data_IF_076129180894
#
_entry.id   IF_076129180894
#
_cell.length_a   1.000
_cell.length_b   1.000
_cell.length_c   1.000
_cell.angle_alpha   90.00
_cell.angle_beta   90.00
_cell.angle_gamma   90.00
#
_symmetry.space_group_name_H-M   'P 1'
#
loop_
_entity.id
_entity.type
_entity.pdbx_description
1 polymer ?
#
# COMPACT_ATOMS: atom_id res chain seq x y z
N UNK A 1 50.90 8.37 -58.35
CA UNK A 1 50.89 9.87 -58.80
C UNK A 1 49.48 9.39 -59.41
N UNK A 2 48.21 10.45 -59.54
CA UNK A 2 47.38 10.98 -59.99
C UNK A 2 46.20 11.44 -58.99
N UNK A 3 46.86 12.81 -59.03
CA UNK A 3 45.40 13.63 -59.85
C UNK A 3 44.36 14.07 -59.09
N UNK A 4 43.82 15.08 -58.45
CA UNK A 4 42.99 16.21 -57.85
C UNK A 4 42.48 16.63 -58.83
N UNK A 5 41.00 16.77 -59.09
CA UNK A 5 40.28 17.77 -59.74
C UNK A 5 39.66 18.63 -58.79
N UNK A 6 40.21 20.43 -59.02
CA UNK A 6 39.12 21.25 -58.72
C UNK A 6 37.79 21.55 -59.40
N UNK A 7 36.78 21.81 -58.34
CA UNK A 7 35.29 22.08 -58.57
C UNK A 7 35.25 23.55 -59.08
N UNK A 8 35.30 24.24 -59.58
CA UNK A 8 34.77 25.70 -59.84
C UNK A 8 33.34 25.85 -59.45
N UNK A 9 33.18 27.76 -58.94
CA UNK A 9 32.22 28.14 -57.84
C UNK A 9 31.16 28.30 -59.06
N UNK A 10 30.33 28.36 -58.96
CA UNK A 10 28.58 28.47 -59.71
C UNK A 10 28.39 30.06 -58.66
N UNK A 11 27.93 31.46 -59.83
CA UNK A 11 27.32 32.78 -58.88
C UNK A 11 26.17 32.49 -58.53
N UNK A 12 25.82 32.80 -57.32
CA UNK A 12 24.74 33.29 -56.26
C UNK A 12 23.48 33.85 -56.92
N UNK A 13 22.19 33.95 -57.27
CA UNK A 13 21.39 34.55 -57.63
C UNK A 13 20.85 34.92 -56.30
N UNK A 14 20.77 36.46 -56.05
CA UNK A 14 19.80 36.52 -55.17
C UNK A 14 18.75 36.85 -55.49
N UNK A 15 17.50 36.31 -55.22
CA UNK A 15 16.26 36.06 -54.86
C UNK A 15 15.71 37.42 -53.81
N UNK A 16 15.08 38.68 -53.96
CA UNK A 16 14.27 39.34 -53.18
C UNK A 16 13.64 39.12 -52.59
N UNK A 17 13.40 38.94 -51.17
CA UNK A 17 12.05 38.47 -50.83
C UNK A 17 11.60 40.06 -50.03
N UNK A 18 9.92 40.08 -50.42
CA UNK A 18 8.98 41.04 -49.98
C UNK A 18 8.95 40.71 -48.26
N UNK A 19 9.52 42.09 -47.69
CA UNK A 19 9.07 42.12 -46.17
C UNK A 19 7.18 42.31 -46.03
N UNK A 20 7.07 41.02 -44.77
CA UNK A 20 6.17 41.52 -43.87
C UNK A 20 5.58 42.16 -43.15
N UNK A 21 4.14 42.51 -43.84
CA UNK A 21 3.31 43.73 -43.02
C UNK A 21 3.02 42.96 -41.80
N UNK A 22 3.35 44.21 -40.32
CA UNK A 22 3.22 43.78 -39.29
C UNK A 22 1.67 43.45 -38.92
N UNK A 23 1.50 41.99 -38.56
CA UNK A 23 0.16 41.70 -38.12
C UNK A 23 -0.42 42.20 -36.56
N UNK A 24 -1.49 42.31 -35.98
CA UNK A 24 -1.72 43.11 -35.04
C UNK A 24 -1.20 42.16 -33.45
N UNK A 25 -0.47 42.00 -33.21
CA UNK A 25 -0.40 41.07 -32.02
C UNK A 25 -1.49 40.85 -30.81
N UNK A 26 -2.38 40.18 -31.46
CA UNK A 26 -3.29 40.00 -30.32
C UNK A 26 -2.99 39.42 -28.73
N UNK A 27 -2.51 39.82 -28.00
CA UNK A 27 -2.80 39.82 -26.91
C UNK A 27 -3.35 38.92 -26.09
N UNK A 28 -3.51 37.51 -26.22
CA UNK A 28 -4.35 36.82 -25.70
C UNK A 28 -3.99 36.30 -24.50
N UNK A 29 -4.90 37.13 -23.72
CA UNK A 29 -5.02 37.08 -22.18
C UNK A 29 -4.81 35.44 -21.58
N UNK A 30 -4.52 34.38 -20.86
CA UNK A 30 -4.59 33.14 -21.03
C UNK A 30 -6.20 33.15 -20.33
N UNK A 31 -7.43 32.38 -20.93
CA UNK A 31 -8.17 32.09 -20.63
C UNK A 31 -7.58 31.54 -19.20
N UNK A 32 -8.43 32.12 -18.13
CA UNK A 32 -8.53 31.41 -16.64
C UNK A 32 -9.42 30.37 -16.80
N UNK A 33 -9.06 28.98 -16.95
CA UNK A 33 -9.95 27.93 -16.55
C UNK A 33 -10.67 28.31 -15.63
N UNK A 34 -11.94 28.02 -15.42
CA UNK A 34 -12.63 27.85 -14.32
C UNK A 34 -12.17 26.50 -13.59
N UNK A 35 -11.70 26.71 -12.32
CA UNK A 35 -11.42 25.99 -11.21
C UNK A 35 -12.85 25.20 -11.17
N UNK A 36 -13.01 24.27 -11.00
CA UNK A 36 -14.52 23.32 -10.73
C UNK A 36 -14.84 23.99 -9.21
N UNK A 37 -16.00 24.11 -8.93
CA UNK A 37 -16.22 24.83 -7.83
C UNK A 37 -15.69 23.92 -6.66
N UNK A 38 -15.93 23.95 -5.28
CA UNK A 38 -15.44 23.03 -4.64
C UNK A 38 -16.79 22.21 -4.17
N UNK A 39 -16.66 21.19 -4.01
CA UNK A 39 -17.98 20.32 -3.11
C UNK A 39 -18.09 20.70 -2.06
N UNK A 40 -19.50 20.92 -1.91
CA UNK A 40 -19.90 21.55 -0.39
C UNK A 40 -19.35 20.36 0.43
N UNK A 41 -19.18 20.84 2.10
CA UNK A 41 -18.65 19.67 2.79
C UNK A 41 -19.25 18.81 3.10
N UNK A 42 -20.61 18.20 2.89
CA UNK A 42 -21.38 17.31 3.07
C UNK A 42 -20.99 16.32 1.97
N UNK A 43 -21.31 16.90 0.21
CA UNK A 43 -21.09 16.22 -0.53
C UNK A 43 -19.40 15.77 -0.51
N UNK A 44 -18.44 16.09 0.10
CA UNK A 44 -17.14 15.80 0.34
C UNK A 44 -16.88 14.58 0.88
N UNK A 45 -17.65 14.79 2.18
CA UNK A 45 -17.69 13.91 3.21
C UNK A 45 -18.42 12.56 2.87
N UNK A 46 -19.63 12.80 2.37
CA UNK A 46 -19.88 11.71 1.57
C UNK A 46 -18.81 10.72 0.59
N UNK A 47 -18.43 11.21 -0.13
CA UNK A 47 -17.69 10.94 -1.20
C UNK A 47 -16.36 10.33 -0.58
N UNK A 48 -15.42 10.80 0.59
CA UNK A 48 -14.52 10.35 1.19
C UNK A 48 -14.96 8.86 1.84
N UNK A 49 -16.76 8.84 2.68
CA UNK A 49 -16.77 7.53 3.48
C UNK A 49 -17.37 6.55 1.95
N UNK A 50 -17.46 7.10 1.07
CA UNK A 50 -18.03 5.97 -0.33
C UNK A 50 -16.65 5.49 -0.99
N UNK A 51 -15.38 6.22 -1.03
CA UNK A 51 -14.45 6.15 -1.46
C UNK A 51 -13.62 4.56 -0.03
N UNK A 52 -13.92 5.05 1.41
CA UNK A 52 -13.71 3.87 2.26
C UNK A 52 -14.87 2.62 2.15
N UNK A 53 -15.84 2.79 1.81
CA UNK A 53 -16.72 1.67 1.48
C UNK A 53 -15.98 0.45 0.06
N UNK A 54 -15.45 1.53 -0.93
CA UNK A 54 -15.20 0.69 -1.90
C UNK A 54 -14.15 0.12 -1.76
N UNK A 55 -13.00 0.64 -1.34
CA UNK A 55 -11.74 0.20 -1.03
C UNK A 55 -11.94 -0.97 -0.28
N UNK A 56 -12.44 -0.56 1.29
CA UNK A 56 -12.55 -1.71 1.83
C UNK A 56 -13.48 -3.46 0.96
N UNK A 57 -14.20 -2.77 0.53
CA UNK A 57 -14.67 -3.88 -0.66
C UNK A 57 -13.55 -4.74 -1.07
N UNK A 58 -12.79 -3.71 -2.05
CA UNK A 58 -11.93 -4.20 -2.89
C UNK A 58 -10.69 -5.14 -2.25
N UNK A 59 -10.58 -4.71 -1.03
CA UNK A 59 -9.22 -4.73 -0.15
C UNK A 59 -9.90 -6.44 0.37
N UNK A 60 -10.85 -7.01 1.00
CA UNK A 60 -11.80 -8.19 1.35
C UNK A 60 -11.67 -9.18 -0.16
N UNK A 61 -11.41 -8.11 -1.29
CA UNK A 61 -11.27 -8.95 -2.51
C UNK A 61 -9.36 -9.75 -2.90
N UNK A 62 -9.13 -8.75 -2.59
CA UNK A 62 -7.67 -8.92 -2.83
C UNK A 62 -7.02 -10.23 -1.50
N UNK A 63 -7.46 -9.67 -0.66
CA UNK A 63 -7.44 -10.69 0.75
C UNK A 63 -7.99 -12.51 0.00
N UNK A 64 -9.25 -12.11 -0.44
CA UNK A 64 -9.47 -13.53 -0.46
C UNK A 64 -8.75 -14.16 -1.73
N UNK A 65 -8.77 -13.29 -2.91
CA UNK A 65 -8.02 -14.11 -4.09
C UNK A 65 -6.47 -14.76 -3.49
N UNK A 66 -5.69 -13.39 -2.72
CA UNK A 66 -4.33 -14.41 -1.74
C UNK A 66 -4.85 -15.12 -1.02
N UNK A 67 -5.25 -15.89 -0.07
CA UNK A 67 -5.55 -16.65 0.20
C UNK A 67 -5.83 -17.97 -0.54
N UNK A 68 -6.62 -17.89 -1.59
CA UNK A 68 -7.69 -19.14 -2.50
C UNK A 68 -5.73 -19.04 -3.22
N UNK A 69 -4.94 -18.61 -3.82
CA UNK A 69 -4.16 -18.66 -4.53
C UNK A 69 -2.53 -19.53 -2.94
N UNK A 70 -2.76 -19.08 -1.92
CA UNK A 70 -2.04 -19.95 -0.95
C UNK A 70 -2.61 -21.40 -0.80
N UNK A 71 -3.50 -21.65 -0.68
CA UNK A 71 -4.21 -22.84 -0.59
C UNK A 71 -3.88 -23.60 -1.84
N UNK A 72 -3.96 -23.29 -2.88
CA UNK A 72 -3.77 -23.48 -4.07
C UNK A 72 -2.53 -24.33 -3.92
N UNK A 73 -1.29 -23.24 -3.73
CA UNK A 73 0.50 -23.80 -3.41
C UNK A 73 0.29 -24.48 -2.38
N UNK A 74 -0.47 -25.06 -1.36
CA UNK A 74 -0.30 -26.20 -0.36
C UNK A 74 -1.27 -27.53 -0.37
N UNK A 75 -2.24 -27.21 -1.59
CA UNK A 75 -3.31 -28.52 -1.87
C UNK A 75 -2.86 -29.64 -2.12
N UNK A 76 -1.40 -29.67 -2.51
CA UNK A 76 -0.82 -31.58 -3.09
C UNK A 76 0.28 -31.41 -1.42
N UNK A 77 0.43 -30.70 -0.41
CA UNK A 77 1.03 -30.93 0.75
C UNK A 77 0.60 -31.45 1.91
N UNK A 78 1.38 -32.36 2.41
CA UNK A 78 0.76 -32.93 3.64
C UNK A 78 0.19 -32.06 4.84
N UNK A 79 -0.95 -32.26 5.30
CA UNK A 79 -1.77 -31.38 6.28
C UNK A 79 -0.41 -30.51 7.47
N UNK A 80 -0.12 -31.22 8.02
CA UNK A 80 1.33 -31.27 8.76
C UNK A 80 2.01 -30.29 8.63
N UNK A 81 2.58 -30.16 7.11
CA UNK A 81 3.22 -29.42 6.20
C UNK A 81 2.77 -27.96 5.70
N UNK A 82 1.43 -27.89 5.68
CA UNK A 82 0.38 -26.88 5.37
C UNK A 82 0.73 -25.54 6.72
N UNK A 83 0.74 -24.64 6.11
CA UNK A 83 1.27 -23.15 6.51
C UNK A 83 -1.03 -22.96 6.52
N UNK A 84 -1.14 -22.98 8.12
CA UNK A 84 -2.45 -22.46 7.66
C UNK A 84 -3.16 -20.59 7.66
N UNK A 85 -3.04 -19.69 7.27
CA UNK A 85 -3.00 -18.81 6.18
C UNK A 85 -4.58 -18.50 7.20
N UNK A 86 -4.40 -17.80 8.28
CA UNK A 86 -5.72 -16.41 8.90
C UNK A 86 -5.64 -15.93 8.42
N UNK A 87 -6.97 -15.42 7.94
CA UNK A 87 -7.42 -14.31 6.81
C UNK A 87 -8.60 -14.00 8.13
N UNK A 88 -8.02 -12.27 7.89
CA UNK A 88 -8.79 -11.00 8.58
C UNK A 88 -9.62 -10.61 7.66
N UNK A 89 -10.70 -10.87 7.49
CA UNK A 89 -11.56 -9.65 6.31
C UNK A 89 -11.97 -8.37 6.95
N UNK A 90 -11.59 -7.20 6.51
CA UNK A 90 -12.19 -6.01 7.45
C UNK A 90 -13.97 -5.87 7.29
N UNK A 91 -14.04 -5.53 8.17
CA UNK A 91 -15.44 -5.07 8.45
C UNK A 91 -15.95 -3.99 7.20
N UNK A 92 -17.10 -4.10 6.11
CA UNK A 92 -17.54 -2.93 5.17
C UNK A 92 -18.28 -2.07 5.86
N UNK A 93 -17.69 -0.68 6.14
CA UNK A 93 -18.13 0.26 6.79
C UNK A 93 -20.09 0.16 6.16
N UNK A 94 -20.64 1.38 6.77
CA UNK A 94 -22.06 1.43 6.48
C UNK A 94 -21.74 3.08 6.10
N UNK A 95 -22.89 3.28 5.56
CA UNK A 95 -23.07 4.69 4.83
C UNK A 95 -23.50 5.40 6.04
N UNK A 96 -23.39 6.04 6.45
CA UNK A 96 -23.71 7.05 7.82
C UNK A 96 -23.88 8.49 7.37
N UNK A 97 -25.17 8.71 7.95
CA UNK A 97 -25.49 10.47 8.08
C UNK A 97 -24.90 11.21 8.62
N UNK A 98 -24.26 12.35 7.96
CA UNK A 98 -23.70 13.33 8.62
C UNK A 98 -23.94 14.00 9.33
N UNK A 99 -23.35 14.59 10.21
CA UNK A 99 -23.99 15.20 11.29
C UNK A 99 -23.90 16.46 10.69
N UNK A 100 -24.90 17.46 10.10
CA UNK A 100 -25.01 18.49 9.63
C UNK A 100 -24.99 19.97 10.82
N UNK A 101 -24.58 19.92 12.18
CA UNK A 101 -24.80 20.86 12.57
C UNK A 101 -23.05 21.56 12.37
N UNK A 102 -22.88 22.79 11.84
CA UNK A 102 -21.72 23.39 11.63
C UNK A 102 -20.59 23.91 12.68
N UNK A 103 -21.60 23.52 14.72
CA UNK A 103 -20.60 23.91 15.58
C UNK A 103 -19.81 22.16 16.04
N UNK A 104 -18.54 22.03 15.93
CA UNK A 104 -18.03 20.75 16.23
C UNK A 104 -18.20 20.54 18.03
N UNK A 105 -18.98 19.63 17.95
CA UNK A 105 -18.69 18.64 19.41
C UNK A 105 -17.63 18.07 19.37
N UNK A 106 -17.20 18.08 20.78
CA UNK A 106 -16.09 17.36 21.34
C UNK A 106 -16.19 15.86 21.07
N UNK A 107 -17.41 15.51 20.39
CA UNK A 107 -17.72 14.24 20.11
C UNK A 107 -18.17 13.32 18.85
N UNK A 108 -18.40 14.38 18.23
CA UNK A 108 -19.02 14.01 17.00
C UNK A 108 -18.17 13.73 15.61
N UNK A 109 -17.59 11.68 15.62
CA UNK A 109 -17.10 11.58 14.84
C UNK A 109 -17.37 11.23 13.62
N UNK A 110 -18.82 11.90 13.61
CA UNK A 110 -19.39 12.25 11.75
C UNK A 110 -19.57 13.56 11.51
N UNK A 111 -19.07 14.51 11.71
CA UNK A 111 -19.06 15.89 11.41
C UNK A 111 -18.37 16.24 10.21
N UNK A 112 -19.06 16.75 8.70
CA UNK A 112 -17.97 17.22 7.45
C UNK A 112 -17.70 18.37 7.69
N UNK A 113 -17.95 19.44 8.77
CA UNK A 113 -17.10 20.52 9.36
C UNK A 113 -16.02 20.63 9.73
N UNK A 114 -16.17 18.96 10.96
CA UNK A 114 -14.49 19.03 11.43
C UNK A 114 -13.24 18.86 10.91
N UNK A 115 -12.10 19.51 11.21
CA UNK A 115 -11.50 19.10 9.97
C UNK A 115 -10.12 18.16 10.74
N UNK A 116 -10.60 17.79 11.79
CA UNK A 116 -9.78 16.49 12.26
C UNK A 116 -10.67 15.35 11.85
N UNK A 117 -12.09 15.10 11.91
CA UNK A 117 -12.71 13.94 11.11
C UNK A 117 -12.38 13.68 9.79
N UNK A 118 -12.62 14.99 9.06
CA UNK A 118 -12.60 14.90 7.44
C UNK A 118 -10.65 14.43 7.21
N UNK A 119 -9.87 14.39 8.10
CA UNK A 119 -8.48 14.33 7.90
C UNK A 119 -8.29 12.64 7.93
N UNK A 120 -8.85 12.72 9.38
CA UNK A 120 -9.33 10.90 9.47
C UNK A 120 -9.84 9.99 8.61
N UNK A 121 -10.99 10.32 7.94
CA UNK A 121 -11.43 9.66 6.85
C UNK A 121 -10.88 10.03 5.60
N UNK A 122 -9.80 11.02 4.87
CA UNK A 122 -9.29 10.67 3.65
C UNK A 122 -8.02 9.90 4.24
N UNK A 123 -7.16 9.96 5.56
CA UNK A 123 -6.19 9.07 5.37
C UNK A 123 -6.67 7.13 5.76
N UNK A 124 -7.77 7.45 6.15
CA UNK A 124 -8.13 6.15 6.41
C UNK A 124 -8.41 5.48 4.67
N UNK A 125 -9.17 6.29 4.07
CA UNK A 125 -9.13 6.60 2.53
C UNK A 125 -7.85 5.97 1.56
N UNK A 126 -7.07 6.83 2.06
CA UNK A 126 -5.53 6.71 1.53
C UNK A 126 -5.20 4.87 2.16
N UNK A 127 -5.16 4.79 3.47
CA UNK A 127 -4.47 3.56 3.51
C UNK A 127 -5.48 2.73 3.09
N UNK A 128 -6.41 2.37 2.90
CA UNK A 128 -7.01 1.54 2.07
C UNK A 128 -6.62 1.39 0.69
N UNK A 129 -6.82 2.37 -0.37
CA UNK A 129 -5.95 2.00 -1.51
C UNK A 129 -4.65 1.46 -1.64
N UNK A 130 -3.89 2.11 -0.69
CA UNK A 130 -2.54 1.90 -0.15
C UNK A 130 -2.61 -0.12 -0.30
N UNK A 131 -3.46 -0.76 0.78
CA UNK A 131 -3.83 -1.77 0.65
C UNK A 131 -4.15 -2.59 -0.24
N UNK A 132 -5.18 -1.87 -0.67
CA UNK A 132 -5.62 -3.04 -2.28
C UNK A 132 -5.06 -2.93 -2.89
N UNK A 133 -3.80 -1.94 -3.45
CA UNK A 133 -2.34 -1.69 -4.24
C UNK A 133 -1.61 -2.96 -4.11
N UNK A 134 -1.37 -2.89 -2.67
CA UNK A 134 -0.69 -4.01 -2.33
C UNK A 134 -0.77 -5.43 -2.18
N UNK A 135 -2.38 -5.40 -2.07
CA UNK A 135 -3.07 -6.82 -2.04
C UNK A 135 -2.94 -7.29 -3.39
N UNK A 136 -3.12 -6.29 -4.50
CA UNK A 136 -2.72 -6.64 -5.98
C UNK A 136 -1.47 -7.28 -6.30
N UNK A 137 -0.49 -6.21 -5.91
CA UNK A 137 0.92 -7.11 -6.12
C UNK A 137 1.16 -8.50 -5.29
N UNK A 138 0.91 -8.64 -4.58
CA UNK A 138 1.42 -9.63 -3.46
C UNK A 138 0.33 -11.12 -4.23
N UNK A 139 -0.45 -10.40 -4.70
CA UNK A 139 -1.40 -11.80 -5.81
C UNK A 139 -0.99 -11.99 -6.51
N UNK A 140 -0.31 -11.19 -7.62
CA UNK A 140 0.37 -11.21 -8.60
C UNK A 140 1.66 -11.76 -8.53
N UNK A 141 2.50 -11.78 -7.33
CA UNK A 141 3.55 -11.94 -7.66
C UNK A 141 3.62 -13.33 -6.85
N UNK A 142 2.85 -13.66 -6.44
CA UNK A 142 2.74 -15.37 -5.66
C UNK A 142 2.37 -16.19 -7.30
N UNK A 143 1.32 -15.70 -8.25
CA UNK A 143 0.99 -16.50 -9.70
C UNK A 143 2.23 -16.41 -10.37
N UNK A 144 3.01 -15.14 -10.74
CA UNK A 144 4.56 -15.26 -11.18
C UNK A 144 5.07 -16.18 -10.50
N UNK A 145 5.59 -16.28 -9.47
CA UNK A 145 6.20 -17.61 -9.17
C UNK A 145 5.74 -19.06 -8.90
N UNK A 146 4.37 -19.22 -9.37
CA UNK A 146 3.74 -20.13 -9.57
C UNK A 146 4.02 -21.17 -10.77
N UNK A 147 3.64 -20.17 -11.66
CA UNK A 147 4.40 -20.58 -13.22
C UNK A 147 5.42 -20.07 -13.85
N UNK A 148 6.49 -19.91 -13.04
CA UNK A 148 7.69 -19.71 -13.50
C UNK A 148 8.73 -21.33 -13.87
N UNK A 149 9.65 -21.02 -14.39
CA UNK A 149 10.52 -22.24 -14.77
C UNK A 149 12.37 -21.61 -14.39
N UNK A 150 12.93 -22.47 -13.66
CA UNK A 150 11.94 -23.60 -12.88
C UNK A 150 11.20 -23.07 -11.80
N UNK A 151 10.23 -23.70 -11.91
CA UNK A 151 9.11 -23.38 -10.53
C UNK A 151 10.08 -22.97 -9.10
N UNK A 152 8.98 -22.18 -8.31
CA UNK A 152 9.81 -21.75 -7.39
C UNK A 152 9.38 -22.78 -6.09
N UNK A 153 9.71 -23.47 -5.75
CA UNK A 153 9.53 -24.34 -4.75
C UNK A 153 8.60 -23.71 -3.60
N UNK A 154 8.82 -22.54 -2.78
CA UNK A 154 7.65 -22.10 -2.19
C UNK A 154 6.93 -21.02 -2.61
N UNK A 155 6.10 -20.50 -3.62
CA UNK A 155 5.51 -19.30 -4.10
C UNK A 155 4.93 -18.03 -3.10
N UNK A 156 4.49 -18.28 -1.78
CA UNK A 156 4.44 -17.65 -1.45
C UNK A 156 4.79 -17.41 -0.12
N UNK A 157 6.15 -17.67 -0.08
CA UNK A 157 7.33 -17.49 0.80
C UNK A 157 8.26 -16.61 0.47
N UNK A 158 7.77 -15.37 0.72
CA UNK A 158 8.66 -13.88 0.24
C UNK A 158 8.15 -12.79 0.84
N UNK A 159 8.91 -11.64 1.25
CA UNK A 159 8.63 -10.31 1.94
C UNK A 159 7.21 -9.64 1.37
N UNK A 160 5.94 -9.81 1.90
CA UNK A 160 5.46 -9.12 1.27
C UNK A 160 5.98 -7.07 1.92
N UNK A 161 6.56 -6.93 1.72
CA UNK A 161 6.78 -5.36 1.77
C UNK A 161 8.06 -5.22 0.20
N UNK A 162 8.72 -5.43 0.36
CA UNK A 162 9.63 -6.21 -0.86
C UNK A 162 10.19 -6.84 -1.49
N UNK A 163 9.26 -8.16 -1.76
CA UNK A 163 8.92 -8.78 -2.47
C UNK A 163 9.85 -9.62 -2.98
N UNK A 164 10.85 -9.52 -2.05
CA UNK A 164 12.13 -10.24 -2.09
C UNK A 164 11.97 -11.75 -1.21
N UNK A 165 12.59 -13.16 -2.48
CA UNK A 165 12.58 -14.26 -2.11
C UNK A 165 12.68 -14.68 -0.59
N UNK A 166 12.00 -15.33 0.09
CA UNK A 166 12.17 -15.50 1.28
C UNK A 166 13.24 -16.84 1.68
N UNK A 167 13.63 -17.99 -0.02
CA UNK A 167 14.91 -18.53 0.50
C UNK A 167 16.22 -17.72 -0.22
N UNK A 168 15.98 -16.55 0.00
CA UNK A 168 17.18 -15.57 -0.07
C UNK A 168 17.29 -14.72 1.01
N UNK A 169 16.53 -14.08 2.14
CA UNK A 169 16.40 -13.60 2.82
C UNK A 169 15.33 -14.16 4.25
N UNK A 170 16.07 -14.37 5.50
CA UNK A 170 14.71 -14.53 6.36
C UNK A 170 13.76 -13.76 6.34
N UNK A 171 12.29 -14.10 6.67
CA UNK A 171 11.02 -13.92 6.58
C UNK A 171 10.47 -14.18 7.49
N UNK A 172 9.88 -13.19 8.11
CA UNK A 172 9.24 -13.74 9.94
C UNK A 172 8.03 -12.83 9.48
N UNK A 173 6.72 -14.11 10.10
CA UNK A 173 5.59 -13.98 10.12
C UNK A 173 4.63 -13.00 10.94
N UNK A 174 3.67 -11.95 10.81
CA UNK A 174 3.37 -11.24 12.02
C UNK A 174 2.46 -11.40 12.11
N UNK A 175 1.70 -10.58 13.14
CA UNK A 175 0.75 -11.63 13.78
C UNK A 175 -0.71 -11.29 13.20
N UNK A 176 -0.51 -9.53 11.99
CA UNK A 176 -1.48 -9.22 11.60
C UNK A 176 -1.41 -10.25 9.75
N UNK A 177 -0.52 -11.24 10.01
CA UNK A 177 -0.86 -12.19 8.60
C UNK A 177 0.15 -11.82 7.93
N UNK A 178 1.11 -10.65 8.17
CA UNK A 178 2.45 -10.02 6.80
C UNK A 178 3.83 -11.07 6.89
N UNK A 179 4.33 -11.00 6.14
CA UNK A 179 5.22 -11.81 5.88
C UNK A 179 6.56 -10.43 5.69
N UNK A 180 7.69 -10.56 6.63
CA UNK A 180 8.07 -9.54 6.37
C UNK A 180 9.82 -9.67 6.17
N UNK A 181 10.75 -9.66 5.73
CA UNK A 181 12.46 -9.76 5.69
C UNK A 181 12.79 -9.08 6.82
N UNK A 182 14.10 -9.52 6.98
CA UNK A 182 14.60 -8.70 8.49
C UNK A 182 15.08 -7.33 7.81
N UNK A 183 15.53 -6.84 6.43
CA UNK A 183 15.76 -5.57 5.93
C UNK A 183 14.56 -4.74 6.08
N UNK A 184 13.34 -5.14 6.04
CA UNK A 184 12.26 -4.52 5.79
C UNK A 184 11.74 -4.21 7.39
N UNK A 185 12.24 -5.21 8.61
CA UNK A 185 11.90 -5.02 9.72
C UNK A 185 12.60 -3.75 10.43
N UNK A 186 13.91 -3.90 10.31
CA UNK A 186 15.01 -2.93 10.25
C UNK A 186 14.22 -1.08 9.89
N UNK A 187 13.40 -1.19 8.81
CA UNK A 187 12.98 -0.07 8.20
C UNK A 187 12.03 0.50 8.99
N UNK A 188 10.59 -0.75 9.63
CA UNK A 188 9.55 -0.39 10.22
C UNK A 188 9.63 -0.44 11.73
N UNK A 189 10.82 -0.53 12.65
CA UNK A 189 10.76 -0.44 13.40
C UNK A 189 11.00 0.93 14.36
N UNK A 190 9.91 1.43 15.25
CA UNK A 190 10.17 3.39 15.59
C UNK A 190 11.02 2.97 16.39
N UNK A 191 11.26 4.63 17.29
CA UNK A 191 11.98 4.68 18.15
C UNK A 191 11.83 4.24 19.67
N UNK A 192 10.88 3.17 19.62
CA UNK A 192 10.65 2.61 20.71
C UNK A 192 10.47 1.29 20.81
N UNK A 193 11.51 0.82 19.73
CA UNK A 193 11.58 -0.80 19.21
C UNK A 193 10.15 -1.50 18.90
N UNK A 194 9.04 -0.74 18.56
CA UNK A 194 7.58 -1.48 17.92
C UNK A 194 7.54 -1.48 16.48
N UNK A 195 7.37 -2.60 16.24
CA UNK A 195 7.79 -2.88 14.89
C UNK A 195 5.71 -2.08 14.41
N UNK A 196 5.86 -1.53 13.37
CA UNK A 196 5.20 -1.09 12.69
C UNK A 196 4.94 -1.71 11.25
N UNK A 197 3.22 -2.34 10.74
CA UNK A 197 3.54 -3.02 9.60
C UNK A 197 3.58 -2.12 8.12
N UNK A 198 4.01 -2.39 7.47
CA UNK A 198 4.19 -1.43 6.45
C UNK A 198 2.97 -2.09 5.48
N UNK A 199 2.30 -2.79 5.61
CA UNK A 199 1.19 -2.95 5.00
C UNK A 199 -0.36 -2.53 5.98
N UNK A 200 -0.42 -2.79 7.20
CA UNK A 200 -1.36 -2.09 8.00
C UNK A 200 -1.78 -0.89 8.34
N UNK A 201 0.04 -0.50 8.19
CA UNK A 201 0.24 0.49 8.86
C UNK A 201 -0.07 1.20 10.06
N UNK A 202 0.25 -0.02 11.29
CA UNK A 202 -0.32 -0.19 12.95
C UNK A 202 1.05 -0.97 13.27
N UNK A 203 1.44 -0.62 14.75
CA UNK A 203 1.80 -1.54 15.65
C UNK A 203 1.35 -3.15 15.46
N UNK A 204 2.32 -4.18 15.50
CA UNK A 204 2.32 -5.75 15.65
C UNK A 204 3.33 -6.63 15.92
N UNK A 205 2.79 -7.09 16.56
CA UNK A 205 4.10 -8.55 16.86
C UNK A 205 4.22 -9.68 15.77
N UNK A 206 5.00 -10.44 16.11
CA UNK A 206 5.73 -11.61 15.30
C UNK A 206 4.67 -13.12 16.19
N UNK A 207 4.29 -13.90 15.14
CA UNK A 207 4.10 -14.93 15.79
C UNK A 207 5.71 -15.73 15.98
N UNK A 208 5.56 -16.08 17.49
CA UNK A 208 6.54 -16.70 18.12
C UNK A 208 6.90 -17.92 16.85
N UNK A 209 7.78 -17.80 16.28
CA UNK A 209 8.61 -19.77 15.71
C UNK A 209 8.77 -20.06 17.32
N UNK A 210 8.60 -21.64 17.36
CA UNK A 210 9.07 -22.31 18.51
C UNK A 210 10.75 -22.16 18.49
N UNK A 211 11.52 -22.15 19.78
CA UNK A 211 13.26 -21.34 19.66
C UNK A 211 13.77 -21.99 18.77
N UNK A 212 14.08 -22.07 17.61
CA UNK A 212 14.78 -22.34 16.78
C UNK A 212 16.03 -22.50 18.05
N UNK A 213 16.52 -23.73 18.31
CA UNK A 213 17.76 -23.68 18.97
C UNK A 213 19.05 -23.01 18.43
N UNK A 214 19.44 -22.08 18.78
CA UNK A 214 20.51 -21.31 17.93
C UNK A 214 21.56 -22.29 19.03
N UNK A 215 21.91 -23.50 18.40
CA UNK A 215 23.21 -23.79 19.01
C UNK A 215 24.28 -22.77 19.11
N UNK A 216 24.35 -21.56 19.61
CA UNK A 216 25.54 -20.89 18.87
C UNK A 216 25.83 -19.99 20.47
N UNK A 217 26.48 -20.24 21.20
CA UNK A 217 26.65 -19.30 22.37
C UNK A 217 27.33 -18.27 22.21
N UNK A 218 26.37 -17.32 22.44
CA UNK A 218 26.62 -15.67 22.06
C UNK A 218 25.93 -15.26 23.68
N UNK A 219 26.78 -15.80 24.74
CA UNK A 219 26.68 -14.91 26.18
C UNK A 219 27.26 -13.27 26.05
N UNK A 220 25.65 -12.76 25.59
CA UNK A 220 25.40 -11.35 25.32
C UNK A 220 23.75 -11.01 25.17
N UNK A 221 23.32 -10.42 26.66
CA UNK A 221 22.31 -9.79 26.76
C UNK A 221 20.86 -10.06 25.52
N UNK A 222 20.15 -10.82 25.88
CA UNK A 222 19.02 -11.21 25.17
C UNK A 222 17.87 -9.82 25.70
N UNK A 223 18.26 -8.51 24.95
CA UNK A 223 17.57 -7.39 25.67
C UNK A 223 16.17 -7.57 25.21
N UNK A 224 14.89 -7.85 26.37
CA UNK A 224 14.03 -7.63 26.34
C UNK A 224 13.07 -6.45 25.22
N UNK A 225 12.77 -7.05 23.86
CA UNK A 225 12.14 -6.65 23.25
C UNK A 225 10.86 -7.07 23.48
N UNK A 226 10.24 -7.53 24.36
CA UNK A 226 9.30 -8.14 24.25
C UNK A 226 8.42 -7.40 25.61
N UNK A 227 8.52 -6.69 26.10
CA UNK A 227 7.52 -5.98 26.98
C UNK A 227 6.45 -4.69 26.71
N UNK A 228 5.41 -5.34 26.15
CA UNK A 228 4.10 -4.57 25.91
C UNK A 228 4.19 -4.19 27.24
N UNK A 229 3.95 -2.89 27.66
CA UNK A 229 4.12 -1.59 28.82
C UNK A 229 2.64 -1.07 28.88
N UNK A 230 1.30 -1.61 29.28
CA UNK A 230 -0.15 -0.86 29.33
C UNK A 230 -0.12 0.35 29.59
N UNK A 231 -0.05 1.68 28.66
CA UNK A 231 -0.31 2.97 28.96
C UNK A 231 -1.81 3.28 28.59
N UNK A 232 -2.03 3.82 29.85
CA UNK A 232 -3.25 4.41 29.39
C UNK A 232 -3.14 5.55 28.78
N UNK A 233 -4.25 5.51 27.97
CA UNK A 233 -3.92 6.75 26.56
C UNK A 233 -4.85 7.15 26.12
N UNK A 234 -5.94 8.22 25.64
CA UNK A 234 -6.83 8.51 25.09
C UNK A 234 -7.74 8.11 24.43
N UNK A 235 -8.22 6.74 24.75
CA UNK A 235 -9.50 6.52 23.44
C UNK A 235 -9.67 6.18 21.60
N UNK A 236 -7.83 6.02 21.41
CA UNK A 236 -8.51 5.67 20.30
C UNK A 236 -8.74 4.43 20.37
N UNK A 237 -9.73 3.95 18.81
CA UNK A 237 -10.60 3.15 18.60
C UNK A 237 -9.64 1.87 18.53
N UNK A 238 -9.59 0.75 19.26
CA UNK A 238 -8.88 -0.12 19.10
C UNK A 238 -9.43 -0.79 17.83
N UNK A 239 -8.34 -1.04 16.72
CA UNK A 239 -8.83 -2.05 15.90
C UNK A 239 -8.83 -3.19 15.92
N UNK A 240 -10.01 -3.41 16.21
CA UNK A 240 -11.03 -5.20 16.85
C UNK A 240 -10.89 -5.48 15.58
N UNK A 241 -10.06 -6.52 15.41
CA UNK A 241 -10.09 -7.21 14.02
C UNK A 241 -10.87 -8.35 14.87
N UNK A 242 -11.92 -8.43 13.94
CA UNK A 242 -12.72 -9.81 14.31
C UNK A 242 -12.38 -11.02 13.77
N UNK A 243 -12.09 -12.12 14.24
CA UNK A 243 -12.05 -13.06 14.11
C UNK A 243 -13.09 -14.01 13.50
N UNK A 244 -13.17 -14.12 11.91
CA UNK A 244 -14.09 -15.02 11.36
C UNK A 244 -13.85 -16.96 11.12
N UNK A 245 -14.01 -17.49 12.23
CA UNK A 245 -13.53 -19.16 12.00
C UNK A 245 -14.85 -19.35 10.68
N UNK A 246 -14.49 -19.80 9.43
CA UNK A 246 -15.25 -20.52 8.50
C UNK A 246 -15.36 -21.56 9.32
N UNK A 247 -16.50 -22.10 9.31
CA UNK A 247 -16.85 -24.01 9.87
C UNK A 247 -15.86 -25.14 8.29
N UNK A 248 -14.94 -25.61 8.46
CA UNK A 248 -14.83 -26.66 7.67
C UNK A 248 -15.66 -27.13 6.58
N UNK A 249 -15.73 -26.76 5.54
CA UNK A 249 -16.44 -27.43 4.42
C UNK A 249 -15.57 -28.35 3.73
#
# INVERSE_FOLDING_TARGET
MNHTPLLESSPQTHAYLPTPTPTPHITMSPSKTPTPDPLDPISTWRAWQTLTIIYTILLNRQIRRRWLLEQICMQDNPLYDRFQPLIFLEPVPTLQEPNTNPTPSKYATNNPFNRSTMHKLRTRAAVLRARVEKGKELASEIERRMVQDPPTRFPTHFCHTCVQDGERVEILLTKCGHRVCRTCLGYGVDGNGVYECSICLGPTGFVARSPLGLDGEYSGEVSSILTGRGGEGDGDEDWDFSEVLFADC
#
